data_IF_347939403135
#
_entry.id   IF_347939403135
#
_cell.length_a   1.000
_cell.length_b   1.000
_cell.length_c   1.000
_cell.angle_alpha   90.00
_cell.angle_beta   90.00
_cell.angle_gamma   90.00
#
_symmetry.space_group_name_H-M   'P 1'
#
loop_
_entity.id
_entity.type
_entity.pdbx_description
1 polymer ?
#
# COMPACT_ATOMS: atom_id res chain seq x y z
N UNK A 1 -57.81 -61.41 -33.18
CA UNK A 1 -57.92 -59.94 -33.73
C UNK A 1 -58.28 -59.05 -32.97
N UNK A 2 -57.52 -58.00 -32.84
CA UNK A 2 -57.65 -56.96 -32.66
C UNK A 2 -57.73 -55.89 -31.25
N UNK A 3 -56.65 -55.70 -30.41
CA UNK A 3 -56.52 -54.45 -30.05
C UNK A 3 -57.21 -53.25 -29.16
N UNK A 4 -56.21 -53.10 -28.05
CA UNK A 4 -56.66 -52.12 -27.97
C UNK A 4 -56.11 -51.19 -25.84
N UNK A 5 -54.89 -50.65 -26.59
CA UNK A 5 -54.50 -49.87 -25.48
C UNK A 5 -54.75 -48.18 -25.04
N UNK A 6 -53.98 -48.37 -23.87
CA UNK A 6 -53.39 -47.10 -22.81
C UNK A 6 -54.94 -46.16 -22.62
N UNK A 7 -54.87 -45.79 -21.32
CA UNK A 7 -53.49 -44.37 -21.32
C UNK A 7 -54.09 -44.18 -19.29
N UNK A 8 -52.98 -44.32 -19.07
CA UNK A 8 -52.36 -43.57 -17.41
C UNK A 8 -53.34 -42.26 -16.97
N UNK A 9 -53.95 -42.03 -16.27
CA UNK A 9 -54.07 -40.78 -15.52
C UNK A 9 -53.22 -40.19 -14.70
N UNK A 10 -52.53 -38.58 -14.99
CA UNK A 10 -51.43 -38.46 -14.25
C UNK A 10 -52.47 -37.34 -13.44
N UNK A 11 -52.40 -36.71 -12.08
CA UNK A 11 -53.00 -36.15 -11.28
C UNK A 11 -52.09 -34.57 -11.36
N UNK A 12 -52.76 -33.75 -11.51
CA UNK A 12 -52.23 -32.23 -11.50
C UNK A 12 -52.67 -31.58 -10.36
N UNK A 13 -51.50 -30.67 -9.61
CA UNK A 13 -52.15 -30.62 -8.32
C UNK A 13 -51.77 -28.86 -9.03
N UNK A 14 -52.07 -27.71 -7.72
CA UNK A 14 -52.74 -26.40 -7.87
C UNK A 14 -51.53 -25.34 -7.40
N UNK A 15 -51.30 -24.48 -8.26
CA UNK A 15 -50.27 -23.25 -8.48
C UNK A 15 -50.14 -22.66 -7.47
N UNK A 16 -49.18 -22.22 -6.81
CA UNK A 16 -48.70 -21.17 -5.71
C UNK A 16 -48.94 -19.83 -6.44
N UNK A 17 -48.95 -18.51 -5.55
CA UNK A 17 -48.83 -17.34 -6.00
C UNK A 17 -47.84 -16.87 -6.57
N UNK A 18 -47.61 -16.34 -7.50
CA UNK A 18 -45.94 -15.07 -8.14
C UNK A 18 -46.01 -14.40 -7.01
N UNK A 19 -44.85 -14.11 -6.17
CA UNK A 19 -43.86 -13.22 -5.63
C UNK A 19 -43.62 -12.03 -6.96
N UNK A 20 -43.98 -10.96 -6.24
CA UNK A 20 -43.42 -9.77 -6.92
C UNK A 20 -42.02 -9.23 -6.43
N UNK A 21 -41.03 -8.86 -7.87
CA UNK A 21 -40.05 -8.34 -7.17
C UNK A 21 -39.66 -7.60 -6.52
N UNK A 22 -39.03 -6.91 -5.09
CA UNK A 22 -38.79 -5.87 -4.56
C UNK A 22 -37.52 -5.44 -5.22
N UNK A 23 -37.12 -4.54 -6.11
CA UNK A 23 -36.34 -4.06 -6.35
C UNK A 23 -36.19 -2.61 -6.50
N UNK A 24 -35.56 -2.56 -4.86
CA UNK A 24 -34.87 -1.08 -4.15
C UNK A 24 -33.61 -1.10 -4.51
N UNK A 25 -32.95 -0.71 -6.18
CA UNK A 25 -31.68 -0.10 -6.23
C UNK A 25 -31.50 1.11 -5.64
N UNK A 26 -30.64 0.71 -4.45
CA UNK A 26 -30.09 2.06 -3.92
C UNK A 26 -28.64 2.86 -3.94
N UNK A 27 -29.04 3.75 -5.51
CA UNK A 27 -28.01 4.23 -6.04
C UNK A 27 -27.08 5.19 -4.85
N UNK A 28 -26.40 4.76 -4.06
CA UNK A 28 -25.32 5.39 -3.64
C UNK A 28 -24.12 5.64 -4.50
N UNK A 29 -24.49 7.15 -5.56
CA UNK A 29 -23.62 7.35 -6.20
C UNK A 29 -22.04 8.26 -5.37
N UNK A 30 -21.18 6.90 -4.53
CA UNK A 30 -20.38 7.78 -4.28
C UNK A 30 -19.54 8.85 -5.55
N UNK A 31 -19.63 9.80 -4.80
CA UNK A 31 -18.96 11.18 -5.21
C UNK A 31 -17.02 11.28 -5.04
N UNK A 32 -16.51 10.45 -5.99
CA UNK A 32 -14.66 10.30 -5.96
C UNK A 32 -14.55 11.32 -6.41
N UNK A 33 -14.50 12.10 -4.93
CA UNK A 33 -13.38 13.32 -5.21
C UNK A 33 -11.88 13.34 -5.62
N UNK A 34 -11.58 13.79 -6.54
CA UNK A 34 -10.07 13.57 -6.49
C UNK A 34 -9.67 14.11 -5.56
N UNK A 35 -8.38 13.74 -5.41
CA UNK A 35 -7.94 14.88 -3.84
C UNK A 35 -7.67 16.37 -4.06
N UNK A 36 -8.76 16.81 -3.30
CA UNK A 36 -8.36 18.42 -2.96
C UNK A 36 -6.73 18.80 -3.06
N UNK A 37 -6.48 19.83 -3.25
CA UNK A 37 -5.44 20.17 -3.07
C UNK A 37 -5.10 20.53 -1.29
N UNK A 38 -6.82 20.72 -0.66
CA UNK A 38 -6.38 20.66 0.66
C UNK A 38 -5.32 19.45 1.65
N UNK A 39 -4.89 18.40 0.94
CA UNK A 39 -4.26 16.92 1.30
C UNK A 39 -2.79 17.46 1.00
N UNK A 40 -2.34 18.49 0.40
CA UNK A 40 -0.55 18.71 -0.04
C UNK A 40 -0.41 20.11 0.99
N UNK A 41 0.83 19.73 1.56
CA UNK A 41 1.11 20.92 2.46
C UNK A 41 2.72 21.01 2.50
N UNK A 42 3.35 21.98 2.45
CA UNK A 42 4.75 22.64 2.49
C UNK A 42 5.11 22.22 4.06
N UNK A 43 6.32 21.90 3.88
CA UNK A 43 6.64 21.63 5.46
C UNK A 43 8.03 22.15 5.69
N UNK A 44 8.42 22.47 7.05
CA UNK A 44 9.46 22.64 7.61
C UNK A 44 10.70 22.17 8.26
N UNK A 45 11.99 22.41 8.50
CA UNK A 45 12.51 21.75 9.37
C UNK A 45 12.13 21.10 10.57
N UNK A 46 11.45 22.25 11.48
CA UNK A 46 11.09 21.80 12.39
C UNK A 46 9.95 20.82 12.33
N UNK A 47 9.28 20.99 11.58
CA UNK A 47 8.10 19.83 11.36
C UNK A 47 8.73 18.17 10.91
N UNK A 48 9.76 18.52 10.20
CA UNK A 48 10.48 17.03 9.93
C UNK A 48 11.57 16.72 10.98
N UNK A 49 11.72 17.37 11.75
CA UNK A 49 12.69 16.92 13.49
C UNK A 49 13.67 16.07 13.06
N UNK A 50 13.67 14.90 13.32
CA UNK A 50 15.07 14.01 13.31
C UNK A 50 15.35 13.74 11.52
N UNK A 51 14.21 13.44 11.20
CA UNK A 51 13.90 12.76 10.04
C UNK A 51 14.66 13.55 8.76
N UNK A 52 15.12 14.69 9.08
CA UNK A 52 16.00 15.88 8.43
C UNK A 52 16.87 16.69 9.18
N UNK A 53 18.26 16.39 8.73
CA UNK A 53 19.24 17.68 9.04
C UNK A 53 20.14 18.54 7.73
N UNK A 54 20.31 19.63 8.40
CA UNK A 54 21.85 20.51 7.59
C UNK A 54 22.36 18.72 6.81
N UNK A 55 23.00 19.48 5.53
CA UNK A 55 23.80 18.14 5.18
C UNK A 55 22.83 16.76 4.30
N UNK A 56 21.22 16.75 4.70
CA UNK A 56 20.37 16.27 3.47
C UNK A 56 20.37 16.57 2.17
N UNK A 57 20.18 16.00 1.25
CA UNK A 57 20.60 15.93 -0.27
C UNK A 57 19.19 16.74 -0.93
N UNK A 58 18.69 17.28 -0.12
CA UNK A 58 16.77 18.05 -0.22
C UNK A 58 16.62 18.77 0.84
N UNK A 59 16.31 20.39 0.18
CA UNK A 59 15.97 21.27 1.66
C UNK A 59 14.43 20.92 1.57
N UNK A 60 13.18 20.82 2.85
CA UNK A 60 12.20 20.91 2.94
C UNK A 60 11.14 21.53 2.17
N UNK A 61 12.22 22.53 1.66
CA UNK A 61 11.18 23.22 0.64
C UNK A 61 10.54 22.57 -0.73
N UNK A 62 11.60 21.65 -1.35
CA UNK A 62 11.29 20.85 -1.75
C UNK A 62 10.69 19.04 -1.36
N UNK A 63 10.36 19.51 0.15
CA UNK A 63 9.39 18.22 0.07
C UNK A 63 7.78 18.61 0.27
N UNK A 64 7.47 17.88 0.28
CA UNK A 64 5.47 18.02 0.71
C UNK A 64 4.73 16.78 1.97
N UNK A 65 3.83 17.03 2.55
CA UNK A 65 3.55 16.52 3.14
C UNK A 65 1.66 16.53 2.64
N UNK A 66 2.05 14.68 2.17
CA UNK A 66 0.78 14.35 1.86
C UNK A 66 -0.18 13.33 2.51
N UNK A 67 -1.51 13.91 2.22
CA UNK A 67 -2.31 13.23 3.04
C UNK A 67 -2.91 12.01 2.06
N UNK A 68 -2.81 11.00 2.99
CA UNK A 68 -3.49 10.00 2.05
C UNK A 68 -4.26 8.72 2.43
N UNK A 69 -5.51 8.45 1.94
CA UNK A 69 -6.84 7.56 2.90
C UNK A 69 -5.97 5.80 2.43
N UNK A 70 -6.03 5.08 3.32
CA UNK A 70 -6.07 3.38 2.84
C UNK A 70 -6.77 2.82 3.97
N UNK A 71 -6.91 1.50 3.40
CA UNK A 71 -7.59 0.69 3.92
C UNK A 71 -6.62 0.22 5.39
N UNK A 72 -7.22 -0.35 6.22
CA UNK A 72 -6.47 -0.93 7.15
C UNK A 72 -6.63 -2.24 7.49
N UNK A 73 -5.85 -3.09 7.96
CA UNK A 73 -5.82 -4.48 8.16
C UNK A 73 -7.41 -4.80 9.31
N UNK A 74 -8.01 -3.93 9.84
CA UNK A 74 -9.18 -4.32 10.31
C UNK A 74 -10.59 -3.66 9.27
N UNK A 75 -10.23 -3.81 8.00
CA UNK A 75 -10.84 -3.67 6.73
C UNK A 75 -11.91 -2.24 7.14
N UNK A 76 -11.05 -1.37 7.38
CA UNK A 76 -11.62 0.27 7.57
C UNK A 76 -10.74 1.21 6.89
N UNK A 77 -11.55 2.60 6.39
CA UNK A 77 -10.37 2.90 5.85
C UNK A 77 -10.28 4.42 7.07
N UNK A 78 -8.67 4.50 7.10
CA UNK A 78 -7.91 5.10 8.25
C UNK A 78 -7.22 6.16 6.94
N UNK A 79 -6.55 7.97 7.58
CA UNK A 79 -5.96 8.45 7.21
C UNK A 79 -4.33 8.47 7.67
N UNK A 80 -3.20 8.54 6.59
CA UNK A 80 -1.98 8.92 7.27
C UNK A 80 -0.97 9.90 6.41
N UNK A 81 0.12 10.01 6.73
CA UNK A 81 0.69 11.10 6.18
C UNK A 81 2.20 10.76 5.87
N UNK A 82 2.73 10.49 4.20
CA UNK A 82 3.70 10.69 3.53
C UNK A 82 4.46 12.18 3.45
N UNK A 83 5.83 12.03 3.63
CA UNK A 83 6.29 13.64 3.07
C UNK A 83 7.43 13.31 2.09
N UNK A 84 7.29 13.62 0.97
CA UNK A 84 7.55 13.21 -0.54
C UNK A 84 8.08 14.16 -1.04
N UNK A 85 9.17 13.73 -2.02
CA UNK A 85 9.21 15.29 -2.92
C UNK A 85 8.36 15.99 -3.57
N UNK A 86 8.28 16.76 -4.01
CA UNK A 86 7.39 17.97 -4.65
C UNK A 86 6.85 17.31 -5.99
N UNK A 87 8.09 16.85 -6.83
CA UNK A 87 7.72 16.40 -8.17
C UNK A 87 6.91 15.20 -8.43
N UNK A 88 6.98 14.44 -6.92
CA UNK A 88 6.41 13.09 -6.66
C UNK A 88 4.67 13.08 -6.21
N UNK A 89 4.19 13.94 -5.84
CA UNK A 89 3.29 14.42 -5.21
C UNK A 89 2.04 13.84 -5.93
N UNK A 90 1.88 14.15 -7.30
CA UNK A 90 0.68 13.46 -8.30
C UNK A 90 1.04 11.86 -8.65
N UNK A 91 1.98 11.93 -8.58
CA UNK A 91 2.17 10.12 -8.88
C UNK A 91 1.78 9.36 -7.07
N UNK A 92 2.03 10.11 -5.97
CA UNK A 92 1.53 9.39 -4.62
C UNK A 92 0.51 9.19 -4.85
N UNK A 93 -0.48 10.44 -5.10
CA UNK A 93 -1.57 10.92 -4.88
C UNK A 93 -2.50 9.50 -5.28
N UNK A 94 -2.17 9.32 -6.75
CA UNK A 94 -2.26 8.55 -7.91
C UNK A 94 -2.41 6.86 -7.66
N UNK A 95 -1.19 6.81 -6.89
CA UNK A 95 -0.77 5.33 -6.46
C UNK A 95 -1.57 4.74 -4.92
N UNK A 96 -1.77 5.89 -4.15
CA UNK A 96 -2.77 5.66 -3.18
C UNK A 96 -3.64 5.59 -2.86
N UNK A 97 -4.40 5.93 -3.77
CA UNK A 97 -5.87 5.83 -4.52
C UNK A 97 -6.25 5.01 -5.18
N UNK A 98 -5.10 4.31 -5.89
CA UNK A 98 -5.43 2.59 -6.77
C UNK A 98 -5.05 1.62 -5.46
N UNK A 99 -4.03 2.16 -4.32
CA UNK A 99 -4.36 0.82 -3.31
C UNK A 99 -5.04 1.11 -2.84
N UNK A 100 -5.67 2.17 -2.30
CA UNK A 100 -7.46 2.58 -1.61
C UNK A 100 -8.35 1.39 -2.71
N UNK A 101 -8.85 1.84 -3.97
CA UNK A 101 -9.58 1.34 -4.19
C UNK A 101 -9.33 -0.16 -5.07
N UNK A 102 -8.44 -0.87 -4.91
CA UNK A 102 -8.47 -2.61 -5.01
C UNK A 102 -8.06 -2.84 -3.68
N UNK A 103 -8.32 -2.16 -2.39
CA UNK A 103 -8.08 -2.41 -0.67
C UNK A 103 -6.76 -3.13 -0.66
N UNK A 104 -5.55 -2.73 -1.02
CA UNK A 104 -4.21 -3.03 -0.30
C UNK A 104 -4.39 -2.92 0.97
N UNK A 105 -4.29 -3.85 1.95
CA UNK A 105 -4.57 -2.88 3.36
C UNK A 105 -3.01 -2.65 3.99
N UNK A 106 -2.84 -1.87 4.47
CA UNK A 106 -1.98 -1.16 4.79
C UNK A 106 -2.05 -1.07 6.66
N UNK A 107 -0.96 -1.84 7.25
CA UNK A 107 -1.41 -1.31 8.91
C UNK A 107 -1.43 0.37 9.73
N UNK A 108 -0.66 1.46 8.65
CA UNK A 108 -0.54 2.44 8.81
C UNK A 108 0.90 3.23 8.20
N UNK A 109 0.18 4.33 8.34
CA UNK A 109 1.10 5.79 7.04
C UNK A 109 1.70 6.46 7.99
N UNK A 110 2.47 6.85 9.05
CA UNK A 110 3.14 7.66 9.68
C UNK A 110 4.71 8.45 9.15
N UNK A 111 4.36 9.83 9.45
CA UNK A 111 5.93 10.40 9.04
C UNK A 111 7.13 9.49 9.82
N UNK A 112 8.27 9.69 9.30
CA UNK A 112 9.63 8.88 10.24
C UNK A 112 9.91 9.49 11.58
N UNK A 113 9.87 10.59 11.51
CA UNK A 113 9.85 12.10 12.67
C UNK A 113 9.03 11.79 14.02
N UNK A 114 7.93 10.30 13.88
CA UNK A 114 7.12 10.06 15.07
C UNK A 114 7.53 9.37 15.73
N UNK A 115 9.32 8.55 15.21
CA UNK A 115 9.99 7.78 15.67
C UNK A 115 11.11 8.05 16.59
N UNK A 116 11.63 8.22 17.68
CA UNK A 116 12.72 8.50 18.49
C UNK A 116 13.89 8.75 17.13
N UNK A 117 14.04 9.64 17.24
CA UNK A 117 15.59 10.11 16.55
C UNK A 117 15.28 9.92 14.90
N UNK A 118 14.14 9.72 14.69
CA UNK A 118 13.47 8.88 12.92
C UNK A 118 14.22 7.58 13.35
N UNK A 119 14.67 6.92 13.94
CA UNK A 119 14.82 5.33 13.87
C UNK A 119 13.85 4.70 12.74
N UNK A 120 14.73 4.31 11.81
CA UNK A 120 14.21 3.23 10.50
C UNK A 120 13.53 2.15 11.46
N UNK A 121 14.72 1.57 12.42
CA UNK A 121 14.21 0.03 12.33
C UNK A 121 13.06 0.19 13.18
N UNK A 122 12.66 0.83 14.55
CA UNK A 122 11.49 1.30 15.06
C UNK A 122 10.21 1.35 14.44
N UNK A 123 10.43 2.22 13.45
CA UNK A 123 9.62 2.27 12.18
C UNK A 123 9.05 1.06 11.42
N UNK A 124 10.00 0.32 10.48
CA UNK A 124 9.67 -0.70 9.92
C UNK A 124 9.12 -1.98 11.04
N UNK A 125 10.02 -2.48 12.08
CA UNK A 125 9.15 -3.33 13.74
C UNK A 125 7.59 -2.69 13.55
N UNK A 126 7.56 -1.58 13.66
CA UNK A 126 5.77 -1.36 13.80
C UNK A 126 5.01 -1.13 12.48
N UNK A 127 5.78 -1.82 11.40
CA UNK A 127 4.90 -2.36 10.40
C UNK A 127 4.67 -1.00 9.64
N UNK A 128 5.25 0.33 9.96
CA UNK A 128 4.87 1.49 9.18
C UNK A 128 5.04 1.75 7.68
N UNK A 129 4.18 2.38 7.28
CA UNK A 129 4.58 2.45 5.77
C UNK A 129 5.39 3.87 5.60
N UNK A 130 5.82 4.17 5.06
CA UNK A 130 6.71 4.82 5.30
C UNK A 130 6.96 5.86 3.66
N UNK A 131 7.74 7.35 3.67
CA UNK A 131 8.63 7.34 2.60
C UNK A 131 9.85 8.08 3.24
N UNK A 132 10.12 10.06 2.87
CA UNK A 132 11.42 10.56 3.83
C UNK A 132 11.53 10.49 4.92
N UNK A 133 12.39 9.78 4.61
CA UNK A 133 13.94 9.71 6.10
C UNK A 133 15.39 9.75 5.64
N UNK A 134 15.74 11.29 6.01
CA UNK A 134 17.27 11.25 5.54
C UNK A 134 17.97 10.55 6.11
N UNK A 135 18.92 9.61 5.60
CA UNK A 135 19.53 8.67 5.55
C UNK A 135 20.54 7.92 4.83
N UNK A 136 21.89 7.67 4.63
CA UNK A 136 22.49 6.92 3.64
C UNK A 136 22.13 5.29 3.59
N UNK A 137 22.43 4.78 2.38
CA UNK A 137 22.29 2.92 2.45
C UNK A 137 23.22 2.85 3.68
N UNK A 138 22.97 1.77 4.24
CA UNK A 138 24.04 1.14 5.09
C UNK A 138 25.23 0.41 4.49
N UNK A 139 26.39 0.65 4.66
CA UNK A 139 27.70 0.09 4.22
C UNK A 139 28.03 1.22 2.65
N UNK A 140 27.02 1.81 2.77
CA UNK A 140 27.18 3.04 1.36
C UNK A 140 27.70 4.36 1.69
N UNK A 141 28.49 5.31 1.07
CA UNK A 141 28.60 6.88 0.99
C UNK A 141 27.29 7.13 -0.17
N UNK A 142 26.73 6.44 -0.29
CA UNK A 142 24.93 6.75 -1.23
C UNK A 142 24.16 7.27 -0.32
N UNK A 143 23.62 8.18 -0.91
CA UNK A 143 22.18 8.70 0.24
C UNK A 143 21.06 7.28 -0.27
N UNK A 144 20.30 7.10 0.14
CA UNK A 144 18.93 6.35 0.15
C UNK A 144 17.87 7.45 -0.63
N UNK A 145 16.86 6.28 -1.42
CA UNK A 145 15.69 7.63 -1.88
C UNK A 145 15.10 7.71 -0.75
N UNK A 146 14.94 7.65 0.35
CA UNK A 146 14.13 7.91 1.35
C UNK A 146 14.99 9.60 1.51
N UNK A 147 16.45 9.68 1.46
CA UNK A 147 16.66 10.82 1.80
C UNK A 147 16.40 12.01 0.34
N UNK A 148 15.67 11.33 -0.36
CA UNK A 148 15.13 12.31 -1.66
C UNK A 148 13.75 12.43 -1.57
N UNK A 149 13.12 11.65 -0.42
CA UNK A 149 11.73 11.55 -0.57
C UNK A 149 10.90 10.94 -1.84
N UNK A 150 11.43 10.04 -2.62
CA UNK A 150 11.47 9.44 -3.68
C UNK A 150 11.11 7.84 -3.57
N UNK A 151 11.32 7.14 -2.57
CA UNK A 151 11.23 6.05 -2.02
C UNK A 151 9.76 6.18 -1.30
N UNK A 152 9.25 4.87 -1.14
CA UNK A 152 8.05 4.27 -0.66
C UNK A 152 8.48 2.75 0.27
N UNK A 153 8.24 2.80 1.20
CA UNK A 153 8.53 1.52 1.93
C UNK A 153 7.04 1.17 2.13
N UNK A 154 6.31 0.15 2.12
CA UNK A 154 5.04 -0.83 2.12
C UNK A 154 5.16 -1.71 2.92
N UNK A 155 4.34 -1.66 4.20
CA UNK A 155 4.41 -3.16 5.19
C UNK A 155 5.52 -3.62 5.88
N UNK A 156 6.90 -3.09 6.01
CA UNK A 156 7.99 -3.19 6.15
C UNK A 156 8.37 -4.45 7.12
N UNK A 157 6.97 -4.61 8.03
CA UNK A 157 7.10 -5.89 8.88
C UNK A 157 6.85 -7.31 7.66
N UNK A 158 5.79 -7.18 6.79
CA UNK A 158 5.42 -7.98 6.24
C UNK A 158 6.32 -8.65 5.06
N UNK A 159 7.15 -7.48 4.58
CA UNK A 159 7.92 -7.05 3.33
C UNK A 159 9.32 -7.33 3.81
N UNK A 160 10.06 -7.37 4.52
CA UNK A 160 11.16 -7.65 4.68
C UNK A 160 12.79 -7.07 3.95
N UNK A 161 13.56 -6.50 3.78
CA UNK A 161 14.53 -6.82 3.58
C UNK A 161 15.14 -7.47 3.57
N UNK A 162 16.12 -8.31 2.70
CA UNK A 162 16.87 -9.39 2.92
C UNK A 162 18.11 -9.44 2.30
N UNK A 163 19.22 -9.12 2.96
CA UNK A 163 20.46 -9.28 2.52
C UNK A 163 21.41 -10.60 2.55
N UNK A 164 22.60 -10.17 0.77
CA UNK A 164 23.38 -11.45 0.52
C UNK A 164 23.67 -12.60 1.94
N UNK A 165 23.92 -12.37 3.04
CA UNK A 165 24.44 -12.76 3.99
C UNK A 165 23.50 -13.72 5.15
N UNK A 166 22.26 -13.58 4.51
CA UNK A 166 20.29 -13.93 5.18
C UNK A 166 20.17 -13.06 6.28
N UNK A 167 21.08 -12.17 6.61
CA UNK A 167 20.40 -11.15 7.66
C UNK A 167 19.17 -10.51 7.28
N UNK A 168 18.37 -9.82 8.03
CA UNK A 168 17.16 -9.44 7.35
C UNK A 168 16.49 -8.20 8.31
N UNK A 169 16.25 -7.44 7.34
CA UNK A 169 15.66 -6.18 8.08
C UNK A 169 14.15 -5.90 7.77
N UNK A 170 13.02 -5.36 8.80
CA UNK A 170 13.35 -5.45 10.39
C UNK A 170 13.14 -6.65 11.36
N UNK A 171 14.22 -6.68 12.22
CA UNK A 171 14.32 -7.95 13.24
C UNK A 171 13.42 -9.02 13.58
N UNK A 172 11.81 -8.38 13.56
CA UNK A 172 11.04 -8.88 13.58
C UNK A 172 9.92 -9.25 12.44
N UNK A 173 10.41 -9.48 11.13
CA UNK A 173 9.76 -10.27 10.09
C UNK A 173 10.32 -11.28 9.67
N UNK A 174 11.30 -12.39 10.49
CA UNK A 174 11.49 -13.77 10.04
C UNK A 174 10.13 -14.60 9.68
N UNK A 175 9.08 -14.48 10.52
CA UNK A 175 7.78 -15.20 9.81
C UNK A 175 7.24 -14.88 8.31
N UNK A 176 7.92 -13.81 7.60
CA UNK A 176 7.38 -13.40 6.35
C UNK A 176 8.76 -13.70 5.46
N UNK A 177 9.66 -14.25 6.36
CA UNK A 177 11.03 -14.63 4.63
C UNK A 177 10.47 -15.94 4.07
N UNK A 178 9.32 -16.50 4.57
CA UNK A 178 8.88 -17.77 3.84
C UNK A 178 7.61 -16.89 2.97
N UNK A 179 8.74 -16.61 1.50
CA UNK A 179 7.86 -16.09 0.26
C UNK A 179 6.66 -17.03 -0.54
N UNK A 180 6.21 -18.31 0.33
CA UNK A 180 5.11 -19.38 -0.26
C UNK A 180 3.69 -18.46 0.36
N UNK A 181 3.89 -17.06 1.61
CA UNK A 181 3.23 -17.03 1.99
C UNK A 181 2.13 -16.17 1.27
N UNK A 182 0.51 -16.18 1.78
CA UNK A 182 -0.53 -15.12 0.96
C UNK A 182 -0.90 -14.10 2.10
N UNK A 183 -0.60 -13.87 2.94
CA UNK A 183 -1.17 -13.40 3.64
C UNK A 183 -1.52 -11.33 3.36
N UNK A 184 -2.70 -10.75 3.49
CA UNK A 184 -2.71 -9.60 2.87
C UNK A 184 -1.78 -8.36 3.33
N UNK A 185 -1.85 -8.06 2.11
CA UNK A 185 -0.69 -6.99 2.73
C UNK A 185 0.80 -7.15 2.31
N UNK A 186 1.16 -8.47 1.93
CA UNK A 186 2.15 -9.05 1.83
C UNK A 186 2.29 -8.97 0.14
N UNK A 187 3.73 -8.81 -0.39
CA UNK A 187 3.93 -8.33 -2.01
C UNK A 187 4.71 -9.37 -2.85
N UNK A 188 4.10 -9.84 -3.57
CA UNK A 188 5.01 -10.68 -4.91
C UNK A 188 4.68 -10.35 -5.99
N UNK A 189 6.14 -10.38 -6.70
CA UNK A 189 6.04 -10.24 -8.32
C UNK A 189 4.64 -10.71 -9.35
N UNK A 190 4.06 -9.34 -9.59
CA UNK A 190 2.57 -9.57 -10.27
C UNK A 190 1.64 -9.11 -9.83
N UNK A 191 1.89 -9.28 -8.17
CA UNK A 191 0.46 -8.73 -7.43
C UNK A 191 0.49 -6.90 -7.47
N UNK A 192 -1.28 -6.99 -7.72
CA UNK A 192 -1.82 -5.77 -8.13
C UNK A 192 -1.01 -4.24 -6.83
N UNK A 193 -0.82 -4.87 -5.86
CA UNK A 193 0.36 -3.32 -5.09
C UNK A 193 1.73 -3.39 -5.56
N UNK A 194 2.38 -4.03 -6.32
CA UNK A 194 3.08 -3.98 -6.53
C UNK A 194 3.07 -3.52 -8.26
N UNK A 195 1.50 -4.13 -9.15
CA UNK A 195 1.86 -3.30 -10.69
C UNK A 195 1.68 -1.69 -10.45
N UNK A 196 0.55 -1.56 -9.30
CA UNK A 196 0.21 -0.11 -9.31
C UNK A 196 1.28 0.98 -9.35
N UNK A 197 2.76 0.60 -8.40
CA UNK A 197 3.54 1.23 -8.69
C UNK A 197 4.49 1.01 -10.11
N UNK A 198 4.86 -0.04 -10.52
CA UNK A 198 5.77 -0.69 -11.74
C UNK A 198 5.47 0.07 -12.62
N UNK A 199 3.92 0.15 -12.94
CA UNK A 199 3.22 0.19 -14.48
C UNK A 199 3.29 1.83 -14.32
N UNK A 200 3.56 2.39 -13.60
CA UNK A 200 3.75 4.10 -13.53
C UNK A 200 5.91 4.31 -13.95
N UNK A 201 6.29 3.43 -14.10
CA UNK A 201 7.98 3.55 -13.78
C UNK A 201 8.40 3.66 -12.22
N UNK A 202 7.71 3.27 -10.89
CA UNK A 202 8.60 2.81 -10.22
C UNK A 202 9.39 1.93 -10.30
N UNK A 203 10.58 1.56 -9.62
CA UNK A 203 11.51 0.25 -9.59
C UNK A 203 11.19 -0.18 -8.28
N UNK A 204 10.65 -1.44 -7.90
CA UNK A 204 10.30 -2.48 -6.81
C UNK A 204 11.72 -3.53 -6.44
N UNK A 205 12.25 -2.90 -5.11
CA UNK A 205 13.26 -3.65 -4.86
C UNK A 205 13.42 -5.39 -4.50
N UNK A 206 11.94 -6.04 -4.62
CA UNK A 206 12.11 -7.50 -4.84
C UNK A 206 12.10 -7.67 -5.82
N UNK A 207 12.86 -6.86 -7.19
CA UNK A 207 13.22 -7.32 -8.29
C UNK A 207 14.52 -7.36 -7.99
N UNK A 208 15.48 -6.75 -7.20
CA UNK A 208 16.77 -6.65 -6.89
C UNK A 208 17.27 -7.90 -6.35
N UNK A 209 19.01 -8.33 -6.82
CA UNK A 209 19.77 -8.85 -6.41
C UNK A 209 20.30 -8.80 -5.21
N UNK A 210 21.20 -8.26 -4.42
CA UNK A 210 21.10 -7.71 -3.15
C UNK A 210 21.44 -6.14 -2.65
N UNK A 211 20.97 -5.98 -1.38
CA UNK A 211 19.68 -6.38 -1.29
C UNK A 211 18.16 -6.82 -2.11
N UNK A 212 17.55 -7.53 -1.36
CA UNK A 212 16.12 -8.03 -1.97
C UNK A 212 15.32 -7.23 -1.23
N UNK A 213 14.53 -6.48 -1.34
CA UNK A 213 13.77 -5.05 -0.93
C UNK A 213 12.56 -4.89 -1.29
N UNK A 214 11.85 -6.46 -0.29
CA UNK A 214 10.22 -6.13 -0.67
C UNK A 214 9.25 -5.13 -0.53
N UNK A 215 9.47 -4.67 0.62
CA UNK A 215 9.09 -3.17 1.02
C UNK A 215 9.76 -2.07 -0.15
N UNK A 216 10.45 -2.02 -0.49
CA UNK A 216 10.47 -0.68 -1.20
C UNK A 216 10.40 -0.49 -2.32
N UNK A 217 10.09 0.71 -2.88
CA UNK A 217 9.84 1.22 -4.11
C UNK A 217 10.21 2.92 -4.23
N UNK A 218 10.81 2.67 -5.38
CA UNK A 218 11.62 4.28 -5.69
C UNK A 218 11.16 4.81 -7.16
N UNK A 219 11.34 5.97 -7.32
CA UNK A 219 11.00 6.45 -8.60
C UNK A 219 11.97 7.90 -8.53
N UNK A 220 13.93 7.70 -8.34
CA UNK A 220 14.57 8.37 -9.02
C UNK A 220 14.27 9.88 -9.75
#
# INVERSE_FOLDING_TARGET
MAAGATLTQCSAAPTPPAARPSSTASSAAGTSSAPAASNVRPVTAAELGASWRPGCPVDPAQLRRVEVDHVGFDGRTHRGELIVHQDLVPEIITVFAQLYRVGFPIEKIRTANRYPAADDELSMEDDNTSAFNCRGIPGSEHWSQHAYGRAIDLNPRLNPCVYADGTFQPHNASEYLDRSRSDPGLLHGGDPGVHIFTDRGWRWGGDWTSPVDYQHFERP
#
